data_IF_968451553260
#
_entry.id   IF_968451553260
#
_cell.length_a   1.000
_cell.length_b   1.000
_cell.length_c   1.000
_cell.angle_alpha   90.00
_cell.angle_beta   90.00
_cell.angle_gamma   90.00
#
_symmetry.space_group_name_H-M   'P 1'
#
loop_
_entity.id
_entity.type
_entity.pdbx_description
1 polymer ?
#
# COMPACT_ATOMS: atom_id res chain seq x y z
N UNK A 1 0.93 -13.17 20.72
CA UNK A 1 1.20 -13.23 18.88
C UNK A 1 1.87 -11.74 18.76
N UNK A 2 2.62 -11.54 18.36
CA UNK A 2 3.05 -10.47 17.83
C UNK A 2 1.92 -9.79 16.31
N UNK A 3 0.74 -9.15 16.33
CA UNK A 3 0.24 -8.57 15.10
C UNK A 3 1.29 -7.65 14.76
N UNK A 4 1.85 -7.84 13.66
CA UNK A 4 3.13 -7.05 12.85
C UNK A 4 2.39 -5.49 12.60
N UNK A 5 2.24 -4.63 13.49
CA UNK A 5 2.16 -3.73 13.87
C UNK A 5 1.98 -2.34 12.59
N UNK A 6 2.73 -2.98 11.51
CA UNK A 6 2.32 -2.02 10.49
C UNK A 6 2.02 -2.74 9.29
N UNK A 7 1.51 -3.84 9.39
CA UNK A 7 0.27 -4.18 7.99
C UNK A 7 -0.87 -3.41 8.18
N UNK A 8 -1.26 -3.15 7.07
CA UNK A 8 -2.48 -2.27 6.60
C UNK A 8 -3.16 -3.23 5.35
N UNK A 9 -4.44 -3.47 5.67
CA UNK A 9 -4.93 -4.21 4.82
C UNK A 9 -6.23 -3.26 3.74
N UNK A 10 -6.04 -3.64 2.66
CA UNK A 10 -7.02 -2.42 1.56
C UNK A 10 -7.82 -3.21 0.67
N UNK A 11 -8.84 -2.91 0.21
CA UNK A 11 -9.84 -3.59 -0.79
C UNK A 11 -9.04 -2.91 -2.55
N UNK A 12 -8.54 -1.75 -2.23
CA UNK A 12 -7.98 -1.09 -3.11
C UNK A 12 -7.06 0.13 -2.76
N UNK A 13 -6.12 0.17 -3.92
CA UNK A 13 -5.11 1.30 -3.85
C UNK A 13 -5.82 2.70 -3.76
N UNK A 14 -4.80 3.64 -3.20
CA UNK A 14 -5.48 4.98 -3.06
C UNK A 14 -4.06 5.85 -3.30
N UNK A 15 -3.58 6.95 -3.94
CA UNK A 15 -2.54 7.94 -3.65
C UNK A 15 -2.30 8.17 -2.31
N UNK A 16 -3.46 8.13 -1.70
CA UNK A 16 -2.92 8.58 -0.22
C UNK A 16 -2.48 7.84 0.54
N UNK A 17 -2.25 6.92 0.22
CA UNK A 17 -1.38 5.38 0.93
C UNK A 17 -0.18 5.76 0.99
N UNK A 18 0.50 6.58 -0.60
CA UNK A 18 1.98 6.95 -0.16
C UNK A 18 2.46 7.51 1.13
N UNK A 19 1.41 8.14 2.57
CA UNK A 19 1.59 8.92 2.75
C UNK A 19 2.25 7.65 4.15
N UNK A 20 1.97 6.88 3.93
CA UNK A 20 1.64 5.51 4.74
C UNK A 20 2.93 4.99 4.78
N UNK A 21 3.46 4.45 3.18
CA UNK A 21 4.41 3.91 2.78
C UNK A 21 5.70 5.13 3.04
N UNK A 22 5.64 6.15 3.37
CA UNK A 22 6.53 7.22 3.74
C UNK A 22 6.91 6.94 5.14
N UNK A 23 5.48 6.96 5.79
CA UNK A 23 5.63 6.89 7.63
C UNK A 23 6.73 5.86 7.68
N UNK A 24 6.06 4.60 6.95
CA UNK A 24 6.86 3.36 6.89
C UNK A 24 8.64 3.51 6.87
N UNK A 25 8.47 4.19 6.05
CA UNK A 25 10.13 4.08 6.00
C UNK A 25 11.10 5.03 7.09
N UNK A 26 9.82 5.32 7.74
CA UNK A 26 10.64 6.28 9.26
C UNK A 26 10.35 5.28 10.80
N UNK A 27 9.98 4.62 10.30
CA UNK A 27 9.96 3.34 11.30
C UNK A 27 10.43 1.85 11.17
N UNK A 28 10.05 0.84 12.19
CA UNK A 28 11.01 -0.44 11.92
C UNK A 28 9.99 -1.11 10.31
N UNK A 29 9.30 -0.23 9.34
CA UNK A 29 9.27 -0.74 8.08
C UNK A 29 7.28 -1.28 7.87
N UNK A 30 6.71 -1.34 6.94
CA UNK A 30 5.64 -2.03 6.88
C UNK A 30 5.22 -2.12 5.65
N UNK A 31 3.90 -3.13 5.83
CA UNK A 31 3.54 -3.69 4.76
C UNK A 31 1.99 -3.17 4.49
N UNK A 32 1.56 -2.92 3.28
CA UNK A 32 0.10 -2.78 2.47
C UNK A 32 -0.15 -3.76 1.81
N UNK A 33 -1.49 -4.49 2.26
CA UNK A 33 -1.80 -5.55 1.51
C UNK A 33 -2.84 -4.80 0.49
N UNK A 34 -2.76 -4.99 -1.02
CA UNK A 34 -4.25 -4.55 -1.36
C UNK A 34 -5.19 -5.44 -2.09
N UNK A 35 -6.35 -5.45 -2.53
CA UNK A 35 -7.11 -6.91 -2.72
C UNK A 35 -7.50 -7.15 -1.57
N UNK A 36 -7.61 -7.21 -0.36
CA UNK A 36 -8.17 -7.80 1.09
C UNK A 36 -9.25 -6.91 1.36
N UNK A 37 -10.87 -7.40 1.18
CA UNK A 37 -11.71 -6.65 1.78
C UNK A 37 -11.54 -6.64 3.66
N UNK A 38 -11.84 -5.92 4.58
CA UNK A 38 -11.98 -5.96 5.97
C UNK A 38 -12.29 -7.20 7.13
N UNK A 39 -12.29 -8.27 5.95
CA UNK A 39 -13.19 -9.29 6.83
C UNK A 39 -11.90 -10.74 6.27
N UNK A 40 -10.58 -10.11 6.08
CA UNK A 40 -9.78 -10.84 5.36
C UNK A 40 -9.90 -11.63 3.76
N UNK A 41 -10.87 -11.22 3.46
CA UNK A 41 -11.41 -11.95 1.87
C UNK A 41 -10.56 -11.76 0.79
N UNK A 42 -10.05 -12.39 -0.12
CA UNK A 42 -9.59 -11.77 -1.21
C UNK A 42 -10.09 -11.65 -2.32
N UNK A 43 -10.69 -10.20 -2.32
CA UNK A 43 -11.72 -9.42 -3.56
C UNK A 43 -10.90 -8.90 -5.01
N UNK A 44 -9.18 -9.38 -5.03
CA UNK A 44 -8.68 -8.87 -5.68
C UNK A 44 -8.30 -7.52 -5.96
N UNK A 45 -7.10 -7.02 -6.45
CA UNK A 45 -7.18 -5.11 -6.75
C UNK A 45 -7.34 -4.77 -8.43
N UNK A 46 -8.27 -4.85 -8.89
CA UNK A 46 -8.04 -3.92 -10.28
C UNK A 46 -6.80 -3.16 -10.39
N UNK A 47 -6.70 -3.20 -11.64
CA UNK A 47 -5.36 -2.61 -12.45
C UNK A 47 -4.47 -2.59 -11.75
N UNK A 48 -3.74 -4.03 -10.65
CA UNK A 48 -2.70 -4.66 -10.21
C UNK A 48 -1.40 -4.56 -10.81
N UNK A 49 -1.39 -4.49 -12.41
CA UNK A 49 -0.12 -4.57 -13.02
C UNK A 49 -0.43 -2.93 -13.33
N UNK A 50 -0.86 -1.93 -13.67
CA UNK A 50 -1.13 -0.52 -13.61
C UNK A 50 -0.40 0.33 -12.26
N UNK A 51 -0.96 -0.45 -11.06
CA UNK A 51 -0.35 0.16 -9.60
C UNK A 51 1.02 -0.12 -9.45
N UNK A 52 1.62 -1.74 -10.34
CA UNK A 52 2.95 -1.91 -10.51
C UNK A 52 3.81 -0.74 -10.79
N UNK A 53 3.41 -0.31 -11.83
CA UNK A 53 3.79 0.43 -12.97
C UNK A 53 4.15 1.95 -11.95
N UNK A 54 2.68 2.31 -11.43
CA UNK A 54 2.46 3.92 -11.36
C UNK A 54 2.53 4.04 -9.90
N UNK A 55 2.51 3.38 -8.83
CA UNK A 55 3.20 3.51 -7.58
C UNK A 55 4.67 3.98 -8.00
N UNK A 56 5.79 2.89 -8.11
CA UNK A 56 7.11 3.72 -8.17
C UNK A 56 7.64 4.72 -9.12
N UNK A 57 6.79 4.84 -10.19
CA UNK A 57 6.61 6.04 -11.02
C UNK A 57 6.19 7.78 -10.28
N UNK A 58 5.03 7.23 -9.87
CA UNK A 58 4.54 8.28 -9.05
C UNK A 58 5.73 9.23 -8.24
N UNK A 59 6.47 8.54 -7.52
CA UNK A 59 7.48 9.10 -6.24
C UNK A 59 8.46 9.76 -7.06
N UNK A 60 8.56 9.68 -8.69
CA UNK A 60 9.20 10.42 -9.60
C UNK A 60 9.34 12.05 -10.05
N UNK A 61 8.00 11.94 -9.86
CA UNK A 61 7.37 13.15 -10.51
C UNK A 61 7.02 14.23 -9.23
N UNK A 62 7.64 14.42 -7.86
CA UNK A 62 7.43 15.14 -6.78
C UNK A 62 9.14 15.60 -6.52
N UNK A 63 9.67 15.58 -7.67
CA UNK A 63 11.01 16.36 -7.45
C UNK A 63 11.06 17.56 -8.81
N UNK A 64 10.52 18.63 -8.35
CA UNK A 64 11.02 20.19 -8.85
C UNK A 64 10.84 21.26 -7.91
#
# INVERSE_FOLDING_TARGET
MAESQNTEYKESWRDEYLKWVCGFANVQGGCIYIGLDDNGKIVGAADCKKLLEDIPNKNHSHTA
#
